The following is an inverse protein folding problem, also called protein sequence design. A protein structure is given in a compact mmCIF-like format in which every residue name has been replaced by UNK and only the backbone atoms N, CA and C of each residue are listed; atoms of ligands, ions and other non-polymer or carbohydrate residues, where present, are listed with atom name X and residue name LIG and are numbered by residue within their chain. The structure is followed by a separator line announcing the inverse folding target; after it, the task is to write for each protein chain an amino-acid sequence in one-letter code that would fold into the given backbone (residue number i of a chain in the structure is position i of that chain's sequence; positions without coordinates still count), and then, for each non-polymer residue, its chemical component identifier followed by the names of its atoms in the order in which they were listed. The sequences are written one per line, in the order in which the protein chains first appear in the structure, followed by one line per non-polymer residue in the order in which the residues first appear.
data_IF_806736311449
#
_entry.id   IF_806736311449
#
_cell.length_a   1.000
_cell.length_b   1.000
_cell.length_c   1.000
_cell.angle_alpha   90.00
_cell.angle_beta   90.00
_cell.angle_gamma   90.00
#
_symmetry.space_group_name_H-M   'P 1'
#
loop_
_entity.id
_entity.type
_entity.pdbx_description
1 polymer ?
#
# COMPACT_ATOMS: atom_id res chain seq x y z
N UNK A 1 -8.75 -38.34 -37.95
CA UNK A 1 -8.86 -38.14 -36.63
C UNK A 1 -7.99 -37.09 -36.28
N UNK A 2 -7.91 -35.72 -36.42
CA UNK A 2 -7.34 -34.68 -35.61
C UNK A 2 -7.34 -34.50 -34.11
N UNK A 3 -6.22 -35.04 -33.55
CA UNK A 3 -5.89 -34.79 -32.49
C UNK A 3 -5.67 -33.59 -32.17
N UNK A 4 -6.16 -32.53 -31.22
CA UNK A 4 -6.15 -31.48 -30.28
C UNK A 4 -5.09 -31.73 -29.41
N UNK A 5 -3.69 -31.61 -29.56
CA UNK A 5 -3.01 -30.86 -28.06
C UNK A 5 -3.34 -29.86 -27.49
N UNK A 6 -3.45 -30.71 -26.14
CA UNK A 6 -3.42 -29.41 -25.09
C UNK A 6 -2.20 -27.95 -25.52
N UNK A 7 -2.83 -27.20 -25.20
CA UNK A 7 -1.83 -25.45 -25.13
C UNK A 7 -1.36 -26.00 -24.37
N UNK A 8 0.01 -25.31 -23.85
CA UNK A 8 1.02 -25.10 -22.54
C UNK A 8 0.48 -23.82 -22.39
N UNK A 9 0.44 -23.42 -21.04
CA UNK A 9 0.33 -22.05 -20.70
C UNK A 9 1.16 -21.68 -20.30
N UNK A 10 1.67 -20.60 -20.87
CA UNK A 10 2.60 -19.48 -21.09
C UNK A 10 2.86 -18.61 -19.90
N UNK A 11 3.89 -18.47 -19.31
CA UNK A 11 4.38 -17.73 -18.23
C UNK A 11 4.04 -16.08 -18.88
N UNK A 12 3.43 -15.37 -17.79
CA UNK A 12 2.85 -13.94 -17.87
C UNK A 12 3.82 -13.33 -17.90
N UNK A 13 4.19 -12.53 -18.75
CA UNK A 13 5.61 -11.07 -19.06
C UNK A 13 4.91 -9.67 -18.13
N UNK A 14 5.85 -9.03 -18.80
CA UNK A 14 5.42 -7.54 -18.42
C UNK A 14 4.44 -6.61 -19.56
N UNK A 15 3.85 -6.22 -19.37
CA UNK A 15 2.13 -5.64 -19.65
C UNK A 15 1.64 -6.57 -19.91
N UNK A 16 1.56 -8.20 -19.68
CA UNK A 16 0.19 -8.82 -19.64
C UNK A 16 -1.03 -8.74 -18.83
N UNK A 17 -2.28 -8.44 -18.43
CA UNK A 17 -3.34 -8.41 -18.28
C UNK A 17 -3.18 -8.82 -16.77
N UNK A 18 -3.55 -8.15 -16.10
CA UNK A 18 -3.76 -8.99 -14.77
C UNK A 18 -4.54 -10.05 -14.81
N UNK A 19 -3.99 -11.43 -14.40
CA UNK A 19 -5.08 -12.35 -13.87
C UNK A 19 -5.69 -11.70 -12.99
N UNK A 20 -7.50 -13.02 -13.76
CA UNK A 20 -8.63 -12.85 -12.82
C UNK A 20 -9.80 -13.97 -12.85
N UNK A 21 -10.07 -14.34 -11.82
CA UNK A 21 -10.92 -15.66 -11.72
C UNK A 21 -12.55 -14.85 -11.41
N UNK A 22 -13.00 -15.09 -12.20
CA UNK A 22 -14.70 -14.25 -11.41
C UNK A 22 -14.04 -13.21 -10.58
N UNK A 23 -13.31 -12.32 -11.23
CA UNK A 23 -12.75 -10.97 -10.22
C UNK A 23 -12.86 -10.32 -11.33
N UNK A 24 -13.34 -8.86 -11.54
CA UNK A 24 -12.41 -7.42 -12.16
C UNK A 24 -11.86 -6.79 -11.70
N UNK A 25 -10.59 -6.50 -12.15
CA UNK A 25 -9.89 -5.01 -11.87
C UNK A 25 -10.53 -4.09 -12.01
N UNK A 26 -11.30 -3.15 -11.04
CA UNK A 26 -11.80 -1.83 -10.87
C UNK A 26 -11.31 -0.49 -10.71
N UNK A 27 -9.80 -0.26 -10.47
CA UNK A 27 -9.09 0.60 -10.31
C UNK A 27 -7.83 -0.03 -9.76
N UNK A 28 -6.58 0.87 -10.01
CA UNK A 28 -5.23 0.71 -9.29
C UNK A 28 -4.54 1.86 -8.85
N UNK A 29 -3.66 2.00 -7.90
CA UNK A 29 -2.32 2.86 -7.92
C UNK A 29 -1.15 1.82 -7.62
N UNK A 30 -0.17 2.40 -8.23
CA UNK A 30 1.59 2.29 -8.39
C UNK A 30 2.06 2.19 -7.37
N UNK A 31 1.33 3.25 -6.10
CA UNK A 31 2.26 3.39 -5.09
C UNK A 31 3.32 4.24 -5.21
N UNK A 32 3.39 4.85 -6.36
CA UNK A 32 4.93 5.46 -6.58
C UNK A 32 5.95 4.83 -6.69
N UNK A 33 5.44 3.48 -7.20
CA UNK A 33 6.54 1.70 -7.07
C UNK A 33 7.07 1.36 -5.76
N UNK A 34 6.74 1.94 -4.67
CA UNK A 34 7.23 1.19 -3.42
C UNK A 34 6.23 -0.13 -3.54
N UNK A 35 6.76 -1.08 -2.26
CA UNK A 35 5.91 -2.58 -2.21
C UNK A 35 4.83 -2.31 -1.56
N UNK A 36 4.02 -2.82 -2.01
CA UNK A 36 2.97 -3.07 -0.87
C UNK A 36 2.97 -4.18 0.20
N UNK A 37 2.57 -4.06 1.67
CA UNK A 37 2.78 -5.21 2.24
C UNK A 37 1.80 -4.95 3.06
N UNK A 38 0.67 -5.82 4.42
CA UNK A 38 -0.38 -5.52 4.91
C UNK A 38 -0.78 -4.18 5.25
N UNK A 39 -2.09 -4.18 3.83
CA UNK A 39 -2.82 -2.73 4.11
C UNK A 39 -4.24 -2.56 4.42
N UNK A 40 -4.64 -1.58 4.84
CA UNK A 40 -5.70 -1.71 6.18
C UNK A 40 -6.66 -0.56 5.25
N UNK A 41 -7.95 -0.94 5.12
CA UNK A 41 -8.73 0.04 4.59
C UNK A 41 -9.57 0.50 5.30
N UNK A 42 -9.87 1.62 5.63
CA UNK A 42 -10.49 2.14 7.12
C UNK A 42 -11.68 3.01 6.27
N UNK A 43 -12.97 3.06 6.99
CA UNK A 43 -13.90 4.19 6.83
C UNK A 43 -13.40 5.19 7.72
N UNK A 44 -13.25 6.92 7.16
CA UNK A 44 -13.06 7.33 8.05
C UNK A 44 -13.85 9.04 7.53
N UNK A 45 -14.73 9.29 8.81
CA UNK A 45 -15.67 10.30 8.38
C UNK A 45 -16.22 9.76 7.04
N UNK A 46 -16.16 10.41 5.74
CA UNK A 46 -17.23 10.15 4.75
C UNK A 46 -16.46 9.59 4.05
N UNK A 47 -14.86 9.09 4.40
CA UNK A 47 -14.25 8.51 3.04
C UNK A 47 -13.58 6.99 3.15
N UNK A 48 -13.44 6.12 2.53
CA UNK A 48 -12.75 5.10 2.77
C UNK A 48 -10.92 5.08 2.33
N UNK A 49 -10.30 4.98 3.45
CA UNK A 49 -8.83 5.34 3.23
C UNK A 49 -8.01 4.30 3.37
N UNK A 50 -6.90 4.09 2.50
CA UNK A 50 -6.34 3.06 2.32
C UNK A 50 -5.14 3.14 3.20
N UNK A 51 -4.04 2.59 4.26
CA UNK A 51 -3.26 2.82 4.37
C UNK A 51 -2.01 1.24 4.43
N UNK A 52 -1.16 1.59 3.20
CA UNK A 52 -0.44 0.24 3.05
C UNK A 52 1.02 0.59 3.68
N UNK A 53 1.02 -0.35 4.27
CA UNK A 53 3.06 -0.26 5.13
C UNK A 53 3.42 -0.73 4.02
N UNK A 54 5.23 -0.53 4.05
CA UNK A 54 5.57 -0.97 2.69
C UNK A 54 6.83 -1.24 3.27
N UNK A 55 7.75 -2.33 2.98
CA UNK A 55 8.96 -2.68 3.68
C UNK A 55 10.03 -1.49 3.26
N UNK A 56 11.40 -1.29 3.49
CA UNK A 56 12.38 -0.60 3.45
C UNK A 56 12.74 -0.51 2.17
N UNK A 57 13.53 0.48 1.80
CA UNK A 57 14.22 0.19 0.28
C UNK A 57 15.25 -1.07 0.22
N UNK A 58 15.13 -0.79 -1.81
CA UNK A 58 16.18 -1.89 -2.10
C UNK A 58 17.20 -1.40 -1.70
N UNK A 59 18.77 -2.29 -1.32
CA UNK A 59 20.10 -1.54 -2.17
C UNK A 59 20.15 -0.82 -3.34
N UNK A 60 19.44 -0.78 -4.10
CA UNK A 60 19.36 -0.28 -5.71
C UNK A 60 18.59 0.89 -5.48
N UNK A 61 17.45 0.85 -4.66
CA UNK A 61 16.45 2.16 -4.44
C UNK A 61 16.35 2.27 -3.16
N UNK A 62 17.21 2.88 -2.20
CA UNK A 62 16.97 2.58 -0.86
C UNK A 62 15.92 4.05 -0.06
N UNK A 63 15.77 4.85 -1.23
CA UNK A 63 14.87 5.73 -0.67
C UNK A 63 13.91 6.40 -2.22
N UNK A 64 12.99 5.76 -2.39
CA UNK A 64 12.41 5.63 -3.85
C UNK A 64 11.39 7.01 -3.56
N UNK A 65 11.88 7.83 -4.33
CA UNK A 65 11.28 9.27 -4.63
C UNK A 65 9.51 9.23 -4.43
N UNK A 66 9.50 10.50 -3.30
CA UNK A 66 7.91 10.67 -3.36
C UNK A 66 7.50 12.05 -4.42
N UNK A 67 6.61 11.04 -5.30
CA UNK A 67 6.09 11.95 -6.27
C UNK A 67 5.48 13.38 -6.01
N UNK A 68 5.41 13.15 -4.73
CA UNK A 68 4.06 14.34 -3.83
C UNK A 68 4.82 16.01 -4.11
N UNK A 69 6.38 15.58 -3.48
CA UNK A 69 7.37 16.29 -2.90
C UNK A 69 8.42 16.02 -3.80
N UNK A 70 8.40 15.46 -4.22
CA UNK A 70 9.74 15.53 -5.44
C UNK A 70 10.77 15.12 -4.28
N UNK A 71 11.38 14.69 -3.37
CA UNK A 71 12.07 14.20 -2.23
C UNK A 71 12.43 12.59 -2.51
N UNK A 72 13.46 12.28 -2.36
CA UNK A 72 13.45 10.64 -1.85
C UNK A 72 13.47 10.47 -0.63
N UNK A 73 13.05 9.44 0.14
CA UNK A 73 12.47 9.13 1.69
C UNK A 73 12.89 8.12 1.57
N UNK A 74 12.45 7.63 3.09
CA UNK A 74 12.69 6.13 3.68
C UNK A 74 11.55 5.86 2.90
N UNK A 75 11.34 4.52 2.44
CA UNK A 75 10.00 3.54 2.64
C UNK A 75 8.88 3.88 4.24
N UNK A 76 7.53 3.52 3.94
CA UNK A 76 6.94 3.86 5.41
C UNK A 76 5.40 3.41 5.50
N UNK A 77 4.73 3.98 5.36
CA UNK A 77 3.42 4.04 5.12
C UNK A 77 2.81 4.96 3.78
N UNK A 78 1.80 4.63 3.09
CA UNK A 78 1.42 5.10 1.98
C UNK A 78 -0.47 5.26 2.53
N UNK A 79 -1.15 6.58 2.23
CA UNK A 79 -2.31 7.20 2.41
C UNK A 79 -3.01 7.34 1.25
N UNK A 80 -3.95 6.49 0.59
CA UNK A 80 -4.82 6.63 -0.64
C UNK A 80 -6.12 6.83 -0.03
N UNK A 81 -6.83 7.80 -0.71
CA UNK A 81 -8.47 8.02 -0.85
C UNK A 81 -8.65 6.64 -1.92
N UNK A 82 -9.45 5.76 -0.98
CA UNK A 82 -9.94 4.72 -2.01
C UNK A 82 -11.33 4.72 -1.89
N UNK A 83 -12.11 5.89 -1.83
CA UNK A 83 -13.44 5.98 -1.89
C UNK A 83 -14.07 5.66 -2.97
N UNK A 84 -13.49 6.07 -4.13
CA UNK A 84 -14.24 5.84 -5.31
C UNK A 84 -12.84 4.54 -5.72
N UNK A 85 -13.22 3.01 -5.52
CA UNK A 85 -12.61 2.35 -6.18
C UNK A 85 -11.60 2.25 -7.61
N UNK A 86 -12.51 3.18 -8.20
CA UNK A 86 -11.97 3.24 -9.44
C UNK A 86 -11.02 4.65 -9.67
N UNK A 87 -11.14 5.27 -9.11
CA UNK A 87 -9.72 6.00 -9.28
C UNK A 87 -9.25 6.61 -7.45
N UNK A 88 -8.64 5.62 -7.53
CA UNK A 88 -7.63 5.83 -6.06
C UNK A 88 -6.61 6.77 -5.68
N UNK A 89 -6.51 7.80 -5.22
CA UNK A 89 -5.86 8.90 -5.08
C UNK A 89 -5.08 8.90 -4.16
N UNK A 90 -3.42 8.85 -4.50
CA UNK A 90 -2.53 9.05 -3.41
C UNK A 90 -2.44 10.07 -2.96
N UNK A 91 -2.80 10.42 -1.50
CA UNK A 91 -2.74 11.59 -0.29
C UNK A 91 -1.35 11.75 -0.07
N UNK A 92 -0.69 11.05 0.37
CA UNK A 92 0.14 11.30 1.83
C UNK A 92 1.23 9.83 1.76
N UNK A 93 2.57 10.32 2.24
CA UNK A 93 3.02 8.86 2.37
C UNK A 93 3.75 9.60 4.10
N UNK A 94 3.79 8.72 4.54
CA UNK A 94 4.54 9.02 6.39
C UNK A 94 5.77 8.10 6.04
N UNK A 95 7.20 8.65 6.14
CA UNK A 95 8.06 7.75 6.13
C UNK A 95 8.63 6.96 7.25
N UNK A 96 9.06 5.17 7.32
CA UNK A 96 9.57 5.15 8.50
C UNK A 96 10.92 4.94 8.52
N UNK A 97 11.29 4.02 9.30
CA UNK A 97 12.47 3.90 9.69
C UNK A 97 13.68 3.69 8.71
N UNK A 98 14.79 4.14 8.74
CA UNK A 98 16.26 3.75 7.58
C UNK A 98 16.75 2.20 7.79
N UNK A 99 16.35 1.65 6.59
CA UNK A 99 16.49 -0.01 6.48
C UNK A 99 16.31 -0.60 5.40
N UNK A 100 16.84 -1.68 4.38
CA UNK A 100 16.63 -2.37 3.83
C UNK A 100 15.36 -3.50 3.97
N UNK A 101 14.15 -3.56 2.88
CA UNK A 101 13.25 -4.69 3.37
C UNK A 101 12.71 -4.72 4.77
N UNK A 102 13.00 -5.71 5.50
CA UNK A 102 12.07 -5.96 7.09
C UNK A 102 12.29 -4.87 7.81
N UNK A 103 13.92 -4.05 7.30
CA UNK A 103 14.82 -2.73 8.45
C UNK A 103 14.15 -2.10 8.12
N UNK A 104 12.90 -1.49 7.21
CA UNK A 104 12.67 0.16 6.98
C UNK A 104 11.30 -0.31 8.41
N UNK A 105 10.58 -1.15 9.27
CA UNK A 105 9.74 -0.97 10.16
C UNK A 105 8.58 -0.04 9.80
N UNK A 106 7.80 -0.51 8.86
CA UNK A 106 6.67 0.41 8.60
C UNK A 106 5.53 -0.84 7.89
N UNK A 107 6.02 -2.31 7.86
CA UNK A 107 5.10 -2.74 6.84
C UNK A 107 3.98 -3.50 7.29
N UNK A 108 3.46 -3.39 8.92
CA UNK A 108 2.42 -3.67 9.53
C UNK A 108 1.33 -2.48 9.69
N UNK A 109 0.39 -2.55 9.37
CA UNK A 109 -0.40 -1.09 9.60
C UNK A 109 -1.47 -1.44 10.61
N UNK A 110 -2.46 -1.01 11.65
CA UNK A 110 -3.29 -1.28 12.41
C UNK A 110 -3.98 0.31 12.53
N UNK A 111 -5.19 0.56 12.01
CA UNK A 111 -6.33 1.65 12.33
C UNK A 111 -7.38 1.15 12.86
N UNK A 112 -7.49 2.19 13.78
CA UNK A 112 -8.75 2.89 14.82
C UNK A 112 -9.37 3.98 14.93
N UNK A 113 -10.44 4.11 15.08
CA UNK A 113 -11.23 5.59 15.71
C UNK A 113 -10.80 5.92 16.93
N UNK A 114 -10.47 6.90 17.52
CA UNK A 114 -10.25 7.73 18.56
C UNK A 114 -11.25 7.47 19.51
N UNK A 115 -12.94 7.10 19.30
CA UNK A 115 -14.13 7.25 19.62
C UNK A 115 -14.56 5.80 20.04
N UNK A 116 -12.80 4.88 19.65
CA UNK A 116 -13.44 2.91 19.98
C UNK A 116 -12.36 2.79 21.32
N UNK A 117 -11.07 3.99 21.23
CA UNK A 117 -10.78 4.10 22.49
C UNK A 117 -10.77 4.39 23.90
N UNK A 118 -10.59 3.48 25.20
CA UNK A 118 -10.77 4.39 26.12
C UNK A 118 -10.58 5.76 26.64
N UNK A 119 -9.18 5.94 26.06
CA UNK A 119 -8.75 7.89 26.10
C UNK A 119 -8.62 8.63 25.10
N UNK A 120 -9.03 7.86 23.83
CA UNK A 120 -9.06 8.87 22.24
C UNK A 120 -9.63 9.45 22.39
N UNK A 121 -8.90 10.80 21.98
CA UNK A 121 -9.83 11.86 21.28
C UNK A 121 -11.06 11.17 20.07
N UNK A 122 -12.34 11.66 20.40
CA UNK A 122 -13.26 11.33 19.46
C UNK A 122 -13.66 11.42 17.95
N UNK A 123 -12.94 12.73 17.91
CA UNK A 123 -12.10 13.28 16.69
C UNK A 123 -11.35 12.66 15.64
N UNK A 124 -10.66 11.83 16.64
CA UNK A 124 -9.06 11.75 15.55
C UNK A 124 -9.37 10.18 14.80
N UNK A 125 -8.53 9.75 13.80
CA UNK A 125 -8.42 8.47 13.86
C UNK A 125 -6.99 7.75 14.01
N UNK A 126 -6.73 6.71 14.97
CA UNK A 126 -4.91 6.25 15.50
C UNK A 126 -4.63 5.68 14.20
N UNK A 127 -3.55 5.74 13.94
CA UNK A 127 -2.56 4.27 13.22
C UNK A 127 -1.43 4.13 14.43
N UNK A 128 -1.43 2.69 14.02
CA UNK A 128 -0.25 1.81 14.87
C UNK A 128 0.83 1.31 13.64
N UNK A 129 2.04 1.69 14.03
CA UNK A 129 2.79 1.07 13.17
C UNK A 129 3.83 0.14 13.61
N UNK A 130 4.83 -0.61 13.12
CA UNK A 130 5.26 -1.90 13.93
C UNK A 130 6.40 -0.70 14.92
N UNK A 131 7.47 -0.14 14.55
CA UNK A 131 7.73 1.30 15.44
C UNK A 131 7.37 2.22 15.48
N UNK A 132 6.25 2.46 16.33
CA UNK A 132 5.83 4.09 15.87
C UNK A 132 6.47 5.31 16.80
N UNK A 133 7.82 4.63 17.72
CA UNK A 133 8.48 5.53 18.45
C UNK A 133 9.77 6.05 17.65
N UNK A 134 9.79 5.44 16.71
CA UNK A 134 11.12 5.78 15.84
C UNK A 134 10.99 6.16 14.76
N UNK A 135 10.73 7.34 14.39
CA UNK A 135 10.71 7.73 12.57
C UNK A 135 10.97 8.83 12.57
#
# INVERSE_FOLDING_TARGET
MILTLPALAQAPKIGDPPEANNMRLVGYNDLHGRSAYQPTIHHQGSRYIAYIGHHGGTPEVPQPVNRLTGQAENNGTSILDVTDPAQPKYLAHIPGLQGHYEEGGAQMVRVCDGKTLPKGDASKTYMLRVFGGRA
#
